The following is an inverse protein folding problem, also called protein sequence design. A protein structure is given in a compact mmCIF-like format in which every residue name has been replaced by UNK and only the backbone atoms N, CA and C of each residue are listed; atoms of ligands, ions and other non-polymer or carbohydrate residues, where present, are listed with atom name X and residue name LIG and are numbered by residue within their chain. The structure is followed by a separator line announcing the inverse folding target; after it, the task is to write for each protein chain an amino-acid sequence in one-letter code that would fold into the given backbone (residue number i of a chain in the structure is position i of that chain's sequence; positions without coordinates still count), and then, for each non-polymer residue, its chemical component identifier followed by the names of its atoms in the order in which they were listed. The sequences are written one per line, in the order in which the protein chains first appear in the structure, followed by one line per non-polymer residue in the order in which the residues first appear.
data_IF_977241344629
#
_entry.id   IF_977241344629
#
_cell.length_a   1.000
_cell.length_b   1.000
_cell.length_c   1.000
_cell.angle_alpha   90.00
_cell.angle_beta   90.00
_cell.angle_gamma   90.00
#
_symmetry.space_group_name_H-M   'P 1'
#
loop_
_entity.id
_entity.type
_entity.pdbx_description
1 polymer ?
#
# COMPACT_ATOMS: atom_id res chain seq x y z
N UNK A 1 -30.39 -14.67 26.73
CA UNK A 1 -29.48 -13.65 26.31
C UNK A 1 -28.69 -13.39 25.80
N UNK A 2 -29.86 -12.92 24.55
CA UNK A 2 -29.10 -12.66 22.59
C UNK A 2 -28.13 -11.50 22.84
N UNK A 3 -26.88 -11.26 22.32
CA UNK A 3 -26.30 -10.05 22.17
C UNK A 3 -26.13 -9.78 20.66
N UNK A 4 -26.80 -9.35 20.87
CA UNK A 4 -27.26 -8.72 18.99
C UNK A 4 -25.73 -7.99 18.43
N UNK A 5 -25.40 -8.38 17.23
CA UNK A 5 -24.77 -7.74 16.85
C UNK A 5 -25.20 -6.80 16.07
N UNK A 6 -24.65 -5.63 15.95
CA UNK A 6 -25.21 -4.52 14.20
C UNK A 6 -24.70 -4.76 13.42
N UNK A 7 -25.06 -4.95 12.52
CA UNK A 7 -25.23 -4.60 11.17
C UNK A 7 -24.87 -3.49 10.50
N UNK A 8 -23.63 -3.00 10.55
CA UNK A 8 -23.48 -1.61 9.60
C UNK A 8 -23.66 -2.24 7.99
N UNK A 9 -24.54 -1.47 7.44
CA UNK A 9 -24.89 -1.40 6.02
C UNK A 9 -24.09 -1.30 4.90
N UNK A 10 -23.64 -2.68 4.50
CA UNK A 10 -22.96 -2.20 3.22
C UNK A 10 -24.14 -1.77 2.33
N UNK A 11 -24.22 -0.07 1.54
CA UNK A 11 -25.19 0.38 0.55
C UNK A 11 -24.96 0.05 -0.59
N UNK A 12 -25.54 -1.07 -0.76
CA UNK A 12 -25.71 -1.32 -2.05
C UNK A 12 -27.14 -0.63 -3.43
N UNK A 13 -26.07 1.03 -3.72
CA UNK A 13 -27.54 1.20 -4.41
C UNK A 13 -28.07 0.79 -5.73
N UNK A 14 -28.54 0.27 -6.48
CA UNK A 14 -29.43 -0.19 -7.11
C UNK A 14 -29.22 0.75 -8.49
N UNK A 15 -28.87 0.58 -9.50
CA UNK A 15 -29.60 1.11 -10.66
C UNK A 15 -30.87 1.61 -10.68
N UNK A 16 -31.16 2.43 -11.08
CA UNK A 16 -32.10 2.81 -11.43
C UNK A 16 -32.46 3.73 -12.49
N UNK A 17 -32.65 3.30 -13.56
CA UNK A 17 -33.80 4.06 -14.92
C UNK A 17 -35.03 5.06 -14.47
N UNK A 18 -34.66 6.14 -14.82
CA UNK A 18 -35.42 7.23 -15.23
C UNK A 18 -34.91 8.88 -15.33
N UNK A 19 -34.74 9.40 -16.32
CA UNK A 19 -35.38 11.04 -16.41
C UNK A 19 -33.81 11.58 -16.03
N UNK A 20 -33.04 12.21 -16.56
CA UNK A 20 -32.26 13.25 -17.02
C UNK A 20 -32.36 14.38 -15.70
N UNK A 21 -31.01 14.33 -15.11
CA UNK A 21 -30.65 14.59 -14.54
C UNK A 21 -29.06 14.50 -14.71
N UNK A 22 -28.14 15.84 -14.75
CA UNK A 22 -26.49 15.36 -14.77
C UNK A 22 -26.44 14.76 -13.70
N UNK A 23 -25.97 13.94 -13.59
CA UNK A 23 -24.97 12.46 -12.68
C UNK A 23 -23.88 12.96 -12.71
N UNK A 24 -23.54 14.17 -11.79
CA UNK A 24 -22.20 14.59 -11.44
C UNK A 24 -21.42 12.95 -11.13
N UNK A 25 -20.64 12.59 -12.21
CA UNK A 25 -19.52 11.44 -12.33
C UNK A 25 -19.16 11.97 -10.68
N UNK A 26 -19.29 10.99 -9.55
CA UNK A 26 -18.46 11.56 -8.75
C UNK A 26 -16.80 10.78 -9.52
N UNK A 27 -16.09 11.75 -9.36
CA UNK A 27 -14.71 11.87 -9.62
C UNK A 27 -14.12 10.15 -9.19
N UNK A 28 -13.75 9.31 -10.35
CA UNK A 28 -12.79 8.24 -10.04
C UNK A 28 -11.39 8.18 -9.33
N UNK A 29 -11.13 9.29 -8.81
CA UNK A 29 -9.41 9.74 -8.01
C UNK A 29 -10.02 9.53 -6.80
N UNK A 30 -9.29 8.59 -6.07
CA UNK A 30 -8.86 8.56 -4.68
C UNK A 30 -8.48 10.06 -3.90
N UNK A 31 -8.68 10.39 -3.30
CA UNK A 31 -8.61 11.55 -2.43
C UNK A 31 -7.34 10.81 -1.62
N UNK A 32 -6.15 11.87 -1.86
CA UNK A 32 -4.92 11.40 -1.51
C UNK A 32 -4.96 11.72 0.43
N UNK A 33 -4.72 11.15 1.32
CA UNK A 33 -4.59 11.38 2.80
C UNK A 33 -3.19 11.38 3.16
N UNK A 34 -2.51 12.19 3.84
CA UNK A 34 -1.19 12.59 4.24
C UNK A 34 -0.25 13.26 3.19
N UNK A 35 0.65 12.88 3.45
CA UNK A 35 1.81 13.69 2.48
C UNK A 35 2.25 13.27 1.17
N UNK A 36 1.89 14.00 0.55
CA UNK A 36 1.57 13.90 -1.21
C UNK A 36 2.79 12.87 -2.14
N UNK A 37 4.13 13.35 -1.27
CA UNK A 37 5.38 12.89 -1.72
C UNK A 37 5.96 11.67 -0.67
N UNK A 38 5.47 11.35 -0.03
CA UNK A 38 6.27 10.84 1.11
C UNK A 38 5.13 9.65 1.25
N UNK A 39 4.28 9.66 1.39
CA UNK A 39 3.12 8.58 1.79
C UNK A 39 3.09 8.51 3.18
N UNK A 40 3.28 8.94 4.17
CA UNK A 40 3.62 9.35 5.68
C UNK A 40 4.79 8.41 6.07
N UNK A 41 5.33 7.11 4.59
CA UNK A 41 6.28 6.91 5.36
C UNK A 41 7.65 7.24 6.01
N UNK A 42 8.44 6.62 6.62
CA UNK A 42 9.60 6.47 7.73
C UNK A 42 10.64 7.18 6.25
N UNK A 43 11.58 8.53 6.82
CA UNK A 43 12.68 8.66 5.68
C UNK A 43 13.54 7.82 5.22
N UNK A 44 13.49 6.52 6.52
CA UNK A 44 14.83 5.71 6.51
C UNK A 44 13.85 4.17 5.41
N UNK A 45 12.99 4.39 5.57
CA UNK A 45 11.82 3.25 4.34
C UNK A 45 12.19 3.59 3.52
N UNK A 46 11.67 5.34 3.18
CA UNK A 46 11.28 5.47 1.82
C UNK A 46 12.76 5.92 0.98
N UNK A 47 13.94 6.26 1.45
CA UNK A 47 15.16 6.61 1.13
C UNK A 47 15.60 4.99 0.46
N UNK A 48 15.29 4.05 1.46
CA UNK A 48 15.60 2.28 0.71
C UNK A 48 14.58 2.10 -0.39
N UNK A 49 13.70 2.39 -0.10
CA UNK A 49 12.41 2.29 -1.68
C UNK A 49 13.16 2.69 -2.49
N UNK A 50 13.48 3.93 -2.58
CA UNK A 50 14.16 4.66 -3.52
C UNK A 50 15.36 4.68 -4.12
N UNK A 51 15.89 3.95 -3.39
CA UNK A 51 17.53 3.61 -3.75
C UNK A 51 17.51 1.87 -4.20
N UNK A 52 16.49 1.17 -3.84
CA UNK A 52 15.93 0.14 -4.31
C UNK A 52 16.71 -0.75 -5.46
N UNK A 53 17.18 -1.95 -6.15
CA UNK A 53 17.53 -2.40 -7.26
C UNK A 53 15.72 -3.09 -7.66
N UNK A 54 14.81 -3.93 -6.59
CA UNK A 54 13.89 -4.14 -7.70
C UNK A 54 12.77 -2.92 -7.37
N UNK A 55 13.01 -1.50 -6.73
CA UNK A 55 11.92 -0.50 -7.14
C UNK A 55 12.29 -0.05 -8.77
N UNK A 56 13.42 0.54 -8.74
CA UNK A 56 13.95 0.92 -10.30
C UNK A 56 14.36 0.49 -11.36
N UNK A 57 14.26 -0.89 -10.87
CA UNK A 57 14.11 -2.08 -12.40
C UNK A 57 13.15 -2.88 -12.12
N UNK A 58 12.52 -3.72 -11.80
CA UNK A 58 11.70 -4.61 -11.87
C UNK A 58 10.47 -3.77 -11.97
N UNK A 59 10.14 -2.79 -10.67
CA UNK A 59 8.66 -2.38 -10.42
C UNK A 59 8.93 -0.86 -11.46
N UNK A 60 10.04 -0.85 -12.24
CA UNK A 60 10.03 0.58 -12.98
C UNK A 60 9.05 0.10 -14.40
N UNK A 61 9.58 -1.09 -14.65
CA UNK A 61 9.05 -1.49 -16.02
C UNK A 61 7.27 -1.65 -15.90
N UNK A 62 6.73 -2.15 -14.34
CA UNK A 62 5.06 -2.23 -14.87
C UNK A 62 4.45 -0.92 -14.41
N UNK A 63 3.41 -0.59 -15.45
CA UNK A 63 2.74 0.39 -16.06
C UNK A 63 1.11 0.31 -15.56
N UNK A 64 0.56 -0.80 -15.20
CA UNK A 64 -0.62 -1.16 -14.94
C UNK A 64 -0.84 -1.27 -13.55
N UNK A 65 -1.98 -1.02 -13.15
CA UNK A 65 -2.10 -1.94 -11.87
C UNK A 65 -2.33 -3.16 -11.77
N UNK A 66 -2.62 -3.86 -12.28
CA UNK A 66 -3.06 -4.73 -12.46
C UNK A 66 -1.62 -6.19 -12.70
N UNK A 67 -0.64 -5.75 -13.61
CA UNK A 67 0.88 -6.10 -13.47
C UNK A 67 1.62 -5.95 -11.96
N UNK A 68 1.17 -4.50 -11.16
CA UNK A 68 1.28 -4.55 -9.87
C UNK A 68 0.85 -5.67 -8.75
N UNK A 69 -0.26 -6.24 -9.09
CA UNK A 69 -1.19 -7.10 -8.45
C UNK A 69 -0.48 -8.42 -8.55
N UNK A 70 -0.25 -8.72 -9.96
CA UNK A 70 0.38 -9.82 -10.14
C UNK A 70 1.89 -10.16 -9.12
N UNK A 71 2.24 -8.98 -9.66
CA UNK A 71 4.03 -9.12 -8.62
C UNK A 71 3.33 -9.29 -6.98
N UNK A 72 2.06 -8.37 -6.81
CA UNK A 72 2.04 -8.48 -5.13
C UNK A 72 1.86 -10.52 -5.03
N UNK A 73 0.86 -11.02 -5.52
CA UNK A 73 0.81 -12.09 -5.61
C UNK A 73 2.02 -12.98 -5.44
N UNK A 74 2.39 -13.02 -6.64
CA UNK A 74 3.42 -14.08 -6.78
C UNK A 74 4.99 -13.04 -5.92
N UNK A 75 5.00 -12.53 -5.49
CA UNK A 75 6.47 -11.78 -5.20
C UNK A 75 6.75 -11.57 -3.48
N UNK A 76 5.37 -11.04 -3.11
CA UNK A 76 5.10 -10.85 -1.15
C UNK A 76 5.00 -11.79 -0.66
N UNK A 77 6.20 -12.22 0.41
CA UNK A 77 6.20 -13.31 0.90
C UNK A 77 6.07 -12.85 2.55
N UNK A 78 6.55 -11.40 2.40
CA UNK A 78 6.42 -10.87 4.17
C UNK A 78 5.52 -9.39 4.08
N UNK A 79 5.19 -8.50 5.34
CA UNK A 79 5.01 -7.78 5.29
C UNK A 79 5.48 -6.62 6.29
N UNK A 80 6.44 -7.04 6.70
CA UNK A 80 7.80 -6.57 7.69
C UNK A 80 8.24 -5.45 6.48
N UNK A 81 8.67 -4.13 7.04
CA UNK A 81 9.68 -3.11 6.44
C UNK A 81 10.89 -3.71 5.81
N UNK A 82 11.42 -4.45 6.71
CA UNK A 82 12.84 -4.73 6.35
C UNK A 82 12.77 -6.59 6.14
N UNK A 83 13.23 -6.80 5.55
CA UNK A 83 13.82 -8.48 5.10
C UNK A 83 14.16 -9.40 6.62
N UNK A 84 13.66 -10.15 6.50
CA UNK A 84 14.37 -11.02 7.79
C UNK A 84 15.86 -11.22 7.98
N UNK A 85 16.69 -10.82 9.39
CA UNK A 85 17.58 -10.99 9.50
C UNK A 85 18.60 -9.69 8.16
N UNK A 86 17.87 -8.81 7.75
CA UNK A 86 18.68 -7.98 7.23
C UNK A 86 19.00 -6.34 8.11
N UNK A 87 18.74 -6.67 9.11
CA UNK A 87 18.29 -5.66 10.42
C UNK A 87 19.88 -5.37 10.70
N UNK A 88 19.96 -3.68 10.06
CA UNK A 88 21.32 -3.31 10.32
C UNK A 88 21.65 -3.35 11.82
N UNK A 89 21.44 -3.72 12.76
CA UNK A 89 21.83 -3.73 14.07
C UNK A 89 23.03 -3.85 14.63
N UNK A 90 24.06 -4.14 13.79
CA UNK A 90 25.71 -3.85 13.85
C UNK A 90 25.96 -2.59 14.97
N UNK A 91 25.90 -2.15 15.90
CA UNK A 91 26.02 -0.89 17.12
C UNK A 91 24.71 -0.28 17.85
N UNK A 92 23.88 -0.78 17.52
CA UNK A 92 22.29 -1.38 18.58
C UNK A 92 22.42 -2.20 19.16
N UNK A 93 23.47 -2.26 20.24
CA UNK A 93 23.31 -3.75 21.10
C UNK A 93 23.16 -3.02 22.85
N UNK A 94 21.83 -2.88 23.37
CA UNK A 94 21.41 -2.14 24.31
C UNK A 94 19.87 -2.67 24.61
N UNK A 95 19.52 -2.64 26.05
CA UNK A 95 18.27 -2.71 26.50
C UNK A 95 16.96 -1.99 25.50
N UNK A 96 17.10 -0.90 24.41
CA UNK A 96 16.28 -0.58 23.35
C UNK A 96 16.69 -0.73 22.39
N UNK A 97 17.81 -1.89 21.83
CA UNK A 97 17.98 -1.50 20.26
C UNK A 97 17.15 -2.76 19.76
N UNK A 98 16.34 -3.32 20.68
CA UNK A 98 15.04 -4.69 20.02
C UNK A 98 14.09 -3.69 19.46
N UNK A 99 13.14 -2.71 20.29
CA UNK A 99 12.46 -1.95 20.00
C UNK A 99 11.66 -0.80 19.11
N UNK A 100 12.82 -0.76 18.68
CA UNK A 100 13.31 0.28 17.59
C UNK A 100 12.62 -0.68 16.07
N UNK A 101 11.72 -1.15 15.73
CA UNK A 101 11.56 -1.51 14.48
C UNK A 101 11.93 -0.75 12.99
N UNK A 102 11.62 0.17 12.66
CA UNK A 102 12.64 0.98 11.09
C UNK A 102 13.83 1.76 11.95
N UNK A 103 14.17 1.91 12.87
CA UNK A 103 15.36 2.70 13.40
C UNK A 103 16.90 1.77 13.01
N UNK A 104 16.79 0.72 12.80
CA UNK A 104 17.84 -0.16 12.62
C UNK A 104 18.28 0.19 11.22
N UNK A 105 17.34 0.13 10.29
CA UNK A 105 17.32 0.20 8.44
C UNK A 105 17.94 -1.49 8.16
N UNK A 106 17.88 -1.68 7.16
CA UNK A 106 17.45 -2.94 6.69
C UNK A 106 17.42 -3.27 4.75
N UNK A 107 17.86 -4.20 4.05
CA UNK A 107 17.11 -4.32 3.36
C UNK A 107 15.71 -4.27 2.95
N UNK A 108 15.23 -3.33 2.53
CA UNK A 108 13.82 -3.18 2.60
C UNK A 108 13.09 -4.16 1.67
N UNK A 109 11.60 -4.55 2.09
CA UNK A 109 11.13 -5.18 1.45
C UNK A 109 9.71 -5.70 0.58
N UNK A 110 9.96 -6.25 -0.31
CA UNK A 110 9.45 -6.20 -2.01
C UNK A 110 7.86 -5.47 -1.67
N UNK A 111 6.93 -5.56 -0.61
CA UNK A 111 5.98 -5.76 0.10
C UNK A 111 5.91 -3.60 -0.16
N UNK A 112 6.34 -3.35 0.78
CA UNK A 112 7.16 -1.68 0.65
C UNK A 112 7.45 -0.89 -0.27
N UNK A 113 8.49 -1.86 -1.46
CA UNK A 113 8.30 -1.17 -2.77
C UNK A 113 7.02 -1.02 -3.25
N UNK A 114 5.75 -2.17 -3.62
CA UNK A 114 5.17 -2.41 -3.99
C UNK A 114 4.02 -1.36 -4.00
N UNK A 115 3.80 -1.25 -2.33
CA UNK A 115 3.15 0.00 -1.95
C UNK A 115 3.38 0.93 -2.70
N UNK A 116 4.49 1.29 -2.27
CA UNK A 116 5.01 2.66 -2.79
C UNK A 116 4.92 3.11 -4.20
N UNK A 117 4.86 2.00 -5.28
CA UNK A 117 4.50 1.59 -6.41
C UNK A 117 3.22 2.04 -6.60
N UNK A 118 2.31 1.18 -6.19
CA UNK A 118 0.53 1.70 -6.05
C UNK A 118 1.04 2.77 -5.78
N UNK A 119 1.03 3.71 -4.99
CA UNK A 119 0.99 5.17 -4.85
C UNK A 119 1.58 6.27 -5.56
N UNK A 120 2.35 5.78 -5.99
CA UNK A 120 3.07 6.72 -7.42
C UNK A 120 2.24 6.60 -8.66
N UNK A 121 1.22 5.41 -9.02
CA UNK A 121 0.32 5.21 -9.78
C UNK A 121 -1.12 5.71 -9.75
N UNK A 122 -0.88 6.50 -8.71
CA UNK A 122 -2.51 7.36 -8.25
C UNK A 122 -3.68 6.18 -8.77
N UNK A 123 -4.19 5.37 -8.15
CA UNK A 123 -5.06 4.31 -8.13
C UNK A 123 -6.57 5.18 -8.40
N UNK A 124 -7.60 4.70 -8.93
CA UNK A 124 -8.94 5.37 -8.86
C UNK A 124 -9.03 4.47 -7.42
N UNK A 125 -10.55 4.58 -6.77
CA UNK A 125 -11.52 4.31 -6.08
C UNK A 125 -11.76 2.89 -6.60
N UNK A 126 -12.32 2.94 -7.72
CA UNK A 126 -12.27 1.41 -8.88
C UNK A 126 -11.87 0.12 -8.05
N UNK A 127 -10.46 0.85 -8.52
CA UNK A 127 -9.34 0.20 -8.65
C UNK A 127 -8.97 -0.46 -7.42
N UNK A 128 -9.55 0.12 -6.73
CA UNK A 128 -9.00 -0.35 -5.17
C UNK A 128 -10.09 -1.17 -4.56
N UNK A 129 -11.25 -0.93 -4.93
CA UNK A 129 -12.29 -1.93 -4.51
C UNK A 129 -12.81 -2.94 -5.60
N UNK A 130 -12.21 -3.10 -6.66
CA UNK A 130 -12.02 -4.01 -7.99
C UNK A 130 -11.29 -5.16 -7.42
N UNK A 131 -10.73 -4.87 -6.36
CA UNK A 131 -9.31 -6.12 -5.93
C UNK A 131 -10.39 -7.38 -5.38
N UNK A 132 -11.68 -7.67 -6.07
CA UNK A 132 -12.59 -9.16 -5.58
C UNK A 132 -11.82 -10.10 -6.22
N UNK A 133 -10.79 -10.97 -5.46
CA UNK A 133 -10.39 -12.27 -5.82
C UNK A 133 -11.69 -13.43 -6.12
#
# INVERSE_FOLDING_TARGET
MEVSYENEGYDNDYQSKSKGSILTRKNNTMPMWGNERTMNLNTLILTNIQSSHYFKVNLYELKTYHEVIDEIYYKVQHLEPWEKGSRKTSGQTGMCGGVRGVGAGGIVSTAFCLLYKLFTLKLTRKQVYSTSW
#
